data_IF_175960337849
#
_entry.id   IF_175960337849
#
_cell.length_a   1.000
_cell.length_b   1.000
_cell.length_c   1.000
_cell.angle_alpha   90.00
_cell.angle_beta   90.00
_cell.angle_gamma   90.00
#
_symmetry.space_group_name_H-M   'P 1'
#
loop_
_entity.id
_entity.type
_entity.pdbx_description
1 polymer ?
#
# COMPACT_ATOMS: atom_id res chain seq x y z
N UNK A 1 3.48 -11.55 2.30
CA UNK A 1 3.84 -11.25 4.46
C UNK A 1 3.31 -10.47 4.44
N UNK A 2 3.39 -8.43 4.62
CA UNK A 2 2.67 -7.62 4.81
C UNK A 2 0.97 -7.50 5.29
N UNK A 3 0.40 -7.85 3.86
CA UNK A 3 -0.71 -7.96 3.43
C UNK A 3 -1.69 -8.99 4.06
N UNK A 4 -0.86 -10.56 4.66
CA UNK A 4 -1.78 -11.13 5.39
C UNK A 4 -1.93 -11.02 7.02
N UNK A 5 -0.71 -9.95 7.16
CA UNK A 5 -0.41 -9.56 8.59
C UNK A 5 -1.44 -8.30 8.86
N UNK A 6 -1.50 -7.57 7.78
CA UNK A 6 -2.38 -6.46 8.23
C UNK A 6 -3.92 -6.92 8.24
N UNK A 7 -4.26 -7.59 7.18
CA UNK A 7 -5.76 -8.24 7.75
C UNK A 7 -5.80 -8.67 8.92
N UNK A 8 -5.13 -9.13 9.48
CA UNK A 8 -5.39 -9.51 11.07
C UNK A 8 -5.30 -8.78 12.56
N UNK A 9 -4.52 -7.10 11.71
CA UNK A 9 -4.21 -6.48 13.09
C UNK A 9 -4.99 -5.57 12.85
N UNK A 10 -5.52 -4.81 14.11
CA UNK A 10 -6.73 -3.65 14.04
C UNK A 10 -5.26 -2.30 13.76
N UNK A 11 -5.81 -1.73 13.15
CA UNK A 11 -5.36 0.07 12.95
C UNK A 11 -4.21 0.61 13.98
N UNK A 12 -5.12 -0.24 15.11
CA UNK A 12 -4.44 0.84 16.95
C UNK A 12 -2.66 -0.19 17.04
N UNK A 13 -2.67 -0.95 16.14
CA UNK A 13 -1.94 -2.55 16.30
C UNK A 13 -0.76 -1.70 14.97
N UNK A 14 -1.49 -1.62 13.87
CA UNK A 14 -0.69 -0.89 12.66
C UNK A 14 -0.32 0.40 13.08
N UNK A 15 -0.66 1.17 13.84
CA UNK A 15 -0.10 2.75 14.15
C UNK A 15 0.90 2.55 14.99
N UNK A 16 1.02 1.44 16.37
CA UNK A 16 1.70 1.45 17.35
C UNK A 16 3.09 1.22 16.82
N UNK A 17 3.68 2.74 17.46
CA UNK A 17 4.99 3.05 17.30
C UNK A 17 5.63 2.28 18.30
N UNK A 18 7.09 1.98 18.53
CA UNK A 18 8.00 1.57 19.15
C UNK A 18 7.69 1.94 20.89
N UNK A 19 8.24 1.43 21.64
CA UNK A 19 8.01 2.08 23.30
C UNK A 19 8.44 3.02 23.58
N UNK A 20 10.02 3.11 23.00
CA UNK A 20 10.83 4.00 23.18
C UNK A 20 10.58 5.91 21.91
N UNK A 21 9.63 5.34 20.84
CA UNK A 21 9.47 6.32 20.29
C UNK A 21 8.08 6.14 19.79
N UNK A 22 7.28 6.58 19.92
CA UNK A 22 5.77 6.58 19.47
C UNK A 22 5.72 7.18 18.05
N UNK A 23 6.58 7.79 17.11
CA UNK A 23 6.69 8.19 15.98
C UNK A 23 7.40 7.18 14.80
N UNK A 24 7.96 6.30 15.73
CA UNK A 24 8.51 4.99 14.92
C UNK A 24 7.81 3.79 14.93
N UNK A 25 6.48 4.30 14.13
CA UNK A 25 5.49 3.42 12.81
C UNK A 25 5.85 2.47 12.20
N UNK A 26 5.69 1.58 11.92
CA UNK A 26 6.00 0.60 10.94
C UNK A 26 6.09 1.05 9.58
N UNK A 27 4.95 2.72 9.51
CA UNK A 27 5.26 3.07 7.91
C UNK A 27 6.20 3.96 7.95
N UNK A 28 6.28 4.71 9.42
CA UNK A 28 7.68 5.54 9.55
C UNK A 28 9.11 4.72 9.11
N UNK A 29 9.18 3.52 9.61
CA UNK A 29 10.07 2.49 9.77
C UNK A 29 9.89 2.29 7.92
N UNK A 30 9.19 1.91 7.77
CA UNK A 30 9.24 1.72 5.97
C UNK A 30 10.06 2.77 4.80
N UNK A 31 9.25 3.63 5.49
CA UNK A 31 9.86 5.10 4.66
C UNK A 31 10.86 5.52 5.08
N UNK A 32 11.87 5.02 5.79
CA UNK A 32 13.12 5.89 5.95
C UNK A 32 13.82 4.52 5.64
N UNK A 33 13.84 3.29 5.39
CA UNK A 33 14.25 2.64 4.99
C UNK A 33 14.99 2.42 3.63
N UNK A 34 13.28 2.78 3.33
CA UNK A 34 13.34 2.90 1.13
C UNK A 34 14.20 4.14 0.71
N UNK A 35 13.79 5.30 1.66
CA UNK A 35 15.20 6.69 1.41
C UNK A 35 16.73 6.34 1.97
N UNK A 36 16.74 5.52 3.02
CA UNK A 36 18.21 5.08 3.58
C UNK A 36 19.02 4.10 1.96
N UNK A 37 17.95 3.35 1.42
CA UNK A 37 18.50 2.05 0.64
C UNK A 37 18.11 2.85 -0.87
N UNK A 38 17.40 3.24 -0.82
CA UNK A 38 17.54 4.08 -2.38
C UNK A 38 18.79 5.25 -2.40
N UNK A 39 19.30 5.95 -1.26
CA UNK A 39 20.62 6.84 -1.28
C UNK A 39 21.73 5.90 -1.55
N UNK A 40 22.08 4.99 -0.63
CA UNK A 40 22.91 4.01 -0.90
C UNK A 40 22.97 3.31 -2.01
N UNK A 41 21.90 2.94 -2.79
CA UNK A 41 22.28 2.17 -4.50
C UNK A 41 22.44 3.49 -5.13
N UNK A 42 22.30 4.89 -5.06
CA UNK A 42 23.14 5.97 -5.50
C UNK A 42 24.58 6.42 -5.56
N UNK A 43 25.01 5.71 -3.86
CA UNK A 43 26.36 5.92 -3.83
C UNK A 43 27.43 4.83 -4.86
N UNK A 44 28.04 5.77 -5.32
CA UNK A 44 28.88 5.33 -6.18
C UNK A 44 30.12 4.25 -5.31
N UNK A 45 29.82 4.61 -3.91
CA UNK A 45 30.86 3.43 -3.27
C UNK A 45 30.64 2.32 -2.43
N UNK A 46 29.35 1.93 -3.02
CA UNK A 46 28.16 0.41 -2.53
C UNK A 46 29.09 -0.26 -3.32
N UNK A 47 29.39 -1.01 -2.24
CA UNK A 47 30.11 -2.91 -2.90
C UNK A 47 28.76 -3.37 -3.63
N UNK A 48 29.14 -4.12 -4.60
CA UNK A 48 28.12 -4.87 -5.47
C UNK A 48 27.32 -5.77 -4.91
N UNK A 49 27.82 -6.63 -3.86
CA UNK A 49 26.49 -7.13 -3.03
C UNK A 49 25.93 -6.56 -2.53
N UNK A 50 25.86 -5.45 -2.07
CA UNK A 50 25.34 -4.57 -1.20
C UNK A 50 24.16 -3.78 -2.22
N UNK A 51 24.52 -3.55 -3.60
CA UNK A 51 23.76 -2.97 -4.44
C UNK A 51 22.72 -4.07 -5.21
N UNK A 52 23.05 -5.46 -5.30
CA UNK A 52 22.32 -6.69 -5.03
C UNK A 52 20.82 -6.85 -4.43
N UNK A 53 21.64 -6.72 -2.95
CA UNK A 53 20.69 -7.06 -1.78
C UNK A 53 19.34 -5.49 -1.97
N UNK A 54 20.20 -4.14 -2.35
CA UNK A 54 19.28 -3.46 -2.39
C UNK A 54 18.17 -3.33 -3.22
N UNK A 55 18.40 -3.69 -4.38
CA UNK A 55 17.35 -3.69 -5.68
C UNK A 55 16.70 -4.95 -5.33
N UNK A 56 16.89 -6.27 -4.51
CA UNK A 56 16.01 -6.57 -4.13
C UNK A 56 15.05 -6.09 -2.96
N UNK A 57 15.43 -5.54 -1.57
CA UNK A 57 14.75 -4.61 -0.93
C UNK A 57 13.96 -3.60 -0.88
N UNK A 58 14.24 -2.35 -2.40
CA UNK A 58 13.60 -1.78 -2.48
C UNK A 58 12.46 -1.51 -3.12
N UNK A 59 11.85 -2.65 -4.16
CA UNK A 59 10.78 -2.88 -4.63
C UNK A 59 9.90 -3.88 -2.98
N UNK A 60 10.52 -4.67 -2.49
CA UNK A 60 9.65 -5.17 -1.25
C UNK A 60 9.24 -3.89 -0.53
N UNK A 61 10.13 -2.95 -0.37
CA UNK A 61 9.99 -1.87 0.79
C UNK A 61 8.40 -0.77 -0.23
N UNK A 62 8.87 -0.81 -1.25
CA UNK A 62 7.68 0.11 -2.05
C UNK A 62 6.03 -0.72 -2.27
N UNK A 63 6.04 -2.22 -2.35
CA UNK A 63 5.28 -3.20 -2.08
C UNK A 63 4.35 -2.78 -0.85
N UNK A 64 5.08 -2.58 0.20
CA UNK A 64 4.74 -3.05 1.39
C UNK A 64 4.03 -1.52 2.20
N UNK A 65 4.48 -0.11 1.77
CA UNK A 65 4.02 0.88 1.99
C UNK A 65 2.67 1.05 1.44
N UNK A 66 2.12 0.90 0.96
CA UNK A 66 0.86 0.91 0.09
C UNK A 66 -0.18 -0.05 0.93
N UNK A 67 0.55 -1.11 1.14
CA UNK A 67 -0.13 -1.93 2.29
C UNK A 67 -0.73 -1.74 3.66
N UNK A 68 0.31 -0.89 3.88
CA UNK A 68 0.25 -0.48 5.37
C UNK A 68 -0.93 0.60 5.64
N UNK A 69 -0.50 1.72 4.30
CA UNK A 69 -1.90 2.55 3.68
C UNK A 69 -3.01 2.12 3.60
N UNK A 70 -3.04 1.00 3.07
CA UNK A 70 -4.48 0.35 2.80
C UNK A 70 -4.99 -0.15 3.97
N UNK A 71 -4.04 -0.61 5.05
CA UNK A 71 -4.63 -0.97 6.14
C UNK A 71 -4.94 -0.11 7.45
N UNK A 72 -4.95 0.95 6.88
CA UNK A 72 -5.37 2.26 7.75
C UNK A 72 -4.18 3.01 8.68
N UNK A 73 -2.91 2.54 7.90
CA UNK A 73 -1.98 3.48 8.78
C UNK A 73 -1.72 5.11 8.74
N UNK A 74 -1.72 5.19 9.63
CA UNK A 74 -1.60 6.78 10.21
C UNK A 74 -0.44 7.57 9.43
N UNK A 75 -0.50 8.27 8.38
CA UNK A 75 0.52 9.48 8.20
C UNK A 75 0.78 10.36 9.41
N UNK A 76 -0.09 10.93 9.73
CA UNK A 76 -0.05 12.08 11.05
C UNK A 76 0.79 11.87 11.98
N UNK A 77 1.19 10.61 12.38
CA UNK A 77 2.15 10.07 13.46
C UNK A 77 3.65 9.55 12.26
N UNK A 78 3.62 9.88 11.74
CA UNK A 78 4.98 10.45 10.87
C UNK A 78 6.02 11.62 11.60
N UNK A 79 7.24 11.59 12.06
CA UNK A 79 7.52 12.20 12.62
C UNK A 79 7.91 13.78 11.25
N UNK A 80 6.42 15.07 11.58
CA UNK A 80 7.29 15.86 10.64
C UNK A 80 7.88 16.89 11.06
N UNK A 81 9.25 16.74 11.58
CA UNK A 81 10.50 16.78 11.76
C UNK A 81 10.51 18.37 10.76
N UNK A 82 11.11 19.24 11.04
CA UNK A 82 12.18 20.56 10.44
C UNK A 82 13.00 19.88 9.67
N UNK A 83 13.71 18.59 9.23
CA UNK A 83 15.13 17.89 8.26
C UNK A 83 14.45 18.25 7.14
N UNK A 84 15.19 17.94 5.92
CA UNK A 84 14.95 17.87 4.81
C UNK A 84 14.66 16.46 4.68
N UNK A 85 15.65 16.12 5.55
CA UNK A 85 14.86 14.02 4.93
C UNK A 85 13.94 13.27 5.40
N UNK A 86 13.70 14.32 6.86
CA UNK A 86 11.78 13.89 7.21
C UNK A 86 11.13 14.16 5.90
N UNK A 87 11.05 15.64 5.32
CA UNK A 87 10.45 16.13 4.43
C UNK A 87 10.28 14.78 3.02
N UNK A 88 11.64 14.44 2.68
CA UNK A 88 11.57 13.77 1.64
C UNK A 88 10.95 12.15 1.68
N UNK A 89 11.57 11.98 2.66
CA UNK A 89 10.46 10.87 3.41
C UNK A 89 9.19 11.11 3.51
N UNK A 90 8.17 11.48 3.78
CA UNK A 90 6.97 12.02 3.81
C UNK A 90 6.24 12.18 2.57
N UNK A 91 7.45 13.40 2.11
CA UNK A 91 7.05 13.31 0.11
C UNK A 91 6.38 12.17 -0.35
N UNK A 92 7.68 10.69 -0.47
CA UNK A 92 7.66 9.38 -0.80
C UNK A 92 6.21 8.77 -0.51
N UNK A 93 5.60 8.96 0.97
CA UNK A 93 4.93 7.90 1.23
C UNK A 93 3.43 8.88 0.58
N UNK A 94 3.38 10.10 0.76
CA UNK A 94 1.93 10.61 0.05
C UNK A 94 2.08 10.46 -1.26
N UNK A 95 3.37 10.49 -2.18
CA UNK A 95 3.15 10.30 -3.52
C UNK A 95 2.88 8.25 -3.60
N UNK A 96 3.11 7.54 -2.91
CA UNK A 96 2.57 6.16 -2.59
C UNK A 96 0.73 6.15 -2.60
N UNK A 97 0.62 6.76 -1.44
CA UNK A 97 -0.85 7.07 -1.21
C UNK A 97 -1.30 7.28 -2.02
N UNK A 98 -0.99 8.79 -3.39
CA UNK A 98 -1.73 9.20 -4.14
C UNK A 98 -1.72 7.89 -5.29
N UNK A 99 -1.44 7.16 -5.77
CA UNK A 99 -0.72 5.80 -6.24
C UNK A 99 -2.28 5.28 -6.04
N UNK A 100 -1.71 4.93 -4.30
CA UNK A 100 -3.13 4.00 -4.15
C UNK A 100 -4.35 4.75 -4.13
N UNK A 101 -4.96 5.55 -3.89
CA UNK A 101 -5.64 6.56 -4.27
C UNK A 101 -6.53 6.81 -5.29
N UNK A 102 -5.28 6.26 -6.49
CA UNK A 102 -5.96 6.33 -8.07
C UNK A 102 -5.94 5.25 -8.36
N UNK A 103 -5.58 4.07 -7.76
CA UNK A 103 -5.96 2.87 -8.22
C UNK A 103 -7.58 2.66 -7.70
N UNK A 104 -7.66 3.41 -6.64
CA UNK A 104 -8.76 2.41 -5.39
C UNK A 104 -9.96 2.59 -6.37
N UNK A 105 -10.77 3.46 -7.25
CA UNK A 105 -11.77 3.65 -7.87
C UNK A 105 -11.54 2.23 -9.09
N UNK A 106 -10.51 1.96 -9.59
CA UNK A 106 -10.60 0.76 -10.54
C UNK A 106 -11.03 -0.41 -10.13
N UNK A 107 -10.30 -0.96 -8.45
CA UNK A 107 -9.91 -2.26 -8.00
C UNK A 107 -11.15 -1.85 -7.23
N UNK A 108 -12.25 -0.70 -7.03
CA UNK A 108 -13.57 -1.06 -6.25
C UNK A 108 -14.30 -1.32 -7.19
N UNK A 109 -14.16 -1.15 -8.42
CA UNK A 109 -15.08 -1.04 -9.53
C UNK A 109 -15.15 -2.46 -10.09
N UNK A 110 -13.38 -3.17 -10.17
CA UNK A 110 -13.16 -4.49 -10.78
C UNK A 110 -13.74 -5.40 -9.43
N UNK A 111 -13.69 -4.78 -8.15
CA UNK A 111 -14.29 -6.19 -7.20
C UNK A 111 -16.03 -6.31 -7.60
N UNK A 112 -16.69 -4.95 -7.64
CA UNK A 112 -18.08 -5.17 -7.63
C UNK A 112 -18.43 -5.70 -8.70
N UNK A 113 -17.49 -5.50 -9.65
CA UNK A 113 -18.07 -6.20 -11.09
C UNK A 113 -17.66 -7.48 -10.96
N UNK A 114 -16.90 -8.29 -10.17
CA UNK A 114 -16.42 -9.58 -10.32
C UNK A 114 -17.71 -10.55 -9.52
N UNK A 115 -18.47 -9.17 -8.58
CA UNK A 115 -19.31 -9.83 -7.60
C UNK A 115 -20.60 -9.91 -8.24
N UNK A 116 -20.83 -9.16 -8.88
CA UNK A 116 -22.25 -8.77 -10.01
C UNK A 116 -21.97 -9.89 -11.46
N UNK A 117 -20.67 -10.15 -11.73
CA UNK A 117 -20.61 -10.90 -12.76
C UNK A 117 -21.76 -12.20 -13.24
N UNK A 118 -21.86 -13.09 -12.38
CA UNK A 118 -22.59 -14.49 -11.83
C UNK A 118 -24.24 -14.11 -11.74
N UNK A 119 -24.38 -12.94 -11.14
CA UNK A 119 -25.75 -12.27 -10.90
C UNK A 119 -26.61 -11.79 -12.52
N UNK A 120 -25.23 -11.19 -13.06
CA UNK A 120 -25.74 -10.61 -14.40
C UNK A 120 -25.54 -11.65 -15.79
N UNK A 121 -25.17 -12.56 -15.16
CA UNK A 121 -24.94 -14.27 -16.09
C UNK A 121 -26.42 -14.49 -16.22
N UNK A 122 -26.95 -14.90 -14.58
CA UNK A 122 -27.89 -15.39 -14.37
C UNK A 122 -29.10 -14.88 -14.62
N UNK A 123 -29.35 -13.19 -14.80
CA UNK A 123 -29.97 -12.38 -15.00
C UNK A 123 -30.11 -12.54 -16.90
N UNK A 124 -29.25 -12.80 -17.51
CA UNK A 124 -29.08 -12.45 -19.06
C UNK A 124 -29.75 -14.44 -19.64
N UNK A 125 -29.47 -15.22 -18.65
CA UNK A 125 -30.24 -16.56 -18.71
C UNK A 125 -31.88 -16.57 -18.59
N UNK A 126 -32.24 -15.68 -17.71
CA UNK A 126 -33.59 -15.59 -17.47
C UNK A 126 -34.18 -14.18 -18.13
N UNK A 127 -34.03 -13.56 -18.37
CA UNK A 127 -34.51 -12.19 -18.65
C UNK A 127 -35.05 -12.49 -20.50
N UNK A 128 -34.13 -13.74 -21.19
CA UNK A 128 -35.14 -14.55 -22.55
C UNK A 128 -36.40 -14.90 -22.35
N UNK A 129 -36.14 -15.71 -21.08
CA UNK A 129 -37.54 -16.18 -20.41
C UNK A 129 -38.57 -16.14 -20.18
N UNK A 130 -38.90 -14.70 -19.30
CA UNK A 130 -39.47 -13.94 -18.85
C UNK A 130 -39.75 -13.00 -19.68
N UNK A 131 -39.68 -12.74 -20.74
CA UNK A 131 -39.84 -11.86 -21.90
C UNK A 131 -41.14 -12.60 -23.09
N UNK A 132 -40.67 -14.11 -22.90
CA UNK A 132 -41.78 -14.95 -24.02
C UNK A 132 -42.73 -15.41 -22.20
N UNK A 133 -43.57 -14.10 -22.20
CA UNK A 133 -44.90 -14.23 -21.71
C UNK A 133 -46.36 -14.11 -23.06
N UNK A 134 -46.55 -15.08 -23.22
CA UNK A 134 -47.79 -14.96 -24.25
C UNK A 134 -48.88 -13.96 -24.28
N UNK A 135 -49.24 -12.65 -25.17
CA UNK A 135 -50.69 -12.20 -25.21
C UNK A 135 -51.92 -13.27 -25.21
#
# INVERSE_FOLDING_TARGET
VAASLCRRLAAADINRGLPNDRTSTPLTVAAIRLDDDTQQLQDNNTEQAERDRLTIQIPSLQNTIPVLLQAGADIGLMPTATDQHHRRRQQLVLSEYATVLNNLPDDVMGAINAVLAPQRSLAALLAPRLAVVPQ
#
